data_IF_636216441969
#
_entry.id   IF_636216441969
#
_cell.length_a   1.000
_cell.length_b   1.000
_cell.length_c   1.000
_cell.angle_alpha   90.00
_cell.angle_beta   90.00
_cell.angle_gamma   90.00
#
_symmetry.space_group_name_H-M   'P 1'
#
loop_
_entity.id
_entity.type
_entity.pdbx_description
1 polymer ?
#
# COMPACT_ATOMS: atom_id res chain seq x y z
N UNK A 1 -8.72 9.10 -19.37
CA UNK A 1 -8.11 8.18 -18.42
C UNK A 1 -6.80 7.87 -18.79
N UNK A 2 -6.08 8.27 -17.36
CA UNK A 2 -4.50 8.37 -17.44
C UNK A 2 -3.70 6.45 -17.16
N UNK A 3 -3.92 6.58 -18.60
CA UNK A 3 -3.53 4.47 -18.42
C UNK A 3 -2.71 4.42 -17.47
N UNK A 4 -2.06 5.23 -17.12
CA UNK A 4 -0.21 4.97 -15.96
C UNK A 4 -0.59 5.13 -14.50
N UNK A 5 -2.06 6.14 -14.18
CA UNK A 5 -2.14 5.86 -12.88
C UNK A 5 -3.47 4.56 -12.99
N UNK A 6 -4.10 3.78 -13.72
CA UNK A 6 -4.47 2.53 -13.61
C UNK A 6 -3.74 1.49 -13.21
N UNK A 7 -3.13 1.68 -14.05
CA UNK A 7 -1.35 0.34 -13.95
C UNK A 7 -1.05 0.33 -12.32
N UNK A 8 -0.53 1.68 -11.70
CA UNK A 8 0.00 1.87 -10.52
C UNK A 8 -1.57 1.49 -9.80
N UNK A 9 -2.21 1.63 -10.04
CA UNK A 9 -2.61 1.62 -9.12
C UNK A 9 -3.72 -0.09 -8.91
N UNK A 10 -3.47 -1.15 -9.66
CA UNK A 10 -3.65 -2.02 -10.35
C UNK A 10 -2.45 -2.90 -9.40
N UNK A 11 -1.15 -2.59 -9.62
CA UNK A 11 -0.15 -2.76 -8.97
C UNK A 11 0.15 -2.46 -7.12
N UNK A 12 -0.95 -1.38 -6.81
CA UNK A 12 -0.67 -1.02 -5.43
C UNK A 12 -1.77 -1.79 -4.82
N UNK A 13 -3.31 -2.47 -5.21
CA UNK A 13 -4.04 -3.54 -4.71
C UNK A 13 -3.82 -4.78 -4.98
N UNK A 14 -2.74 -5.07 -5.81
CA UNK A 14 -1.66 -6.50 -5.21
C UNK A 14 -0.82 -6.66 -4.33
N UNK A 15 -0.14 -5.26 -4.56
CA UNK A 15 0.67 -5.05 -3.05
C UNK A 15 0.19 -5.11 -1.51
N UNK A 16 -1.28 -4.35 -1.32
CA UNK A 16 -1.96 -4.58 -0.23
C UNK A 16 -2.38 -5.58 -0.08
N UNK A 17 -2.85 -6.57 -1.26
CA UNK A 17 -3.48 -7.82 -0.44
C UNK A 17 -2.44 -8.48 -0.11
N UNK A 18 -1.04 -9.02 -1.07
CA UNK A 18 0.18 -9.66 -0.34
C UNK A 18 0.81 -8.59 0.99
N UNK A 19 0.47 -7.83 1.17
CA UNK A 19 0.96 -7.08 2.62
C UNK A 19 0.19 -7.53 4.00
N UNK A 20 -1.42 -7.27 3.66
CA UNK A 20 -2.45 -7.76 4.58
C UNK A 20 -2.08 -9.16 4.93
N UNK A 21 -2.28 -10.11 3.89
CA UNK A 21 -1.62 -11.71 3.92
C UNK A 21 -0.97 -11.96 4.37
N UNK A 22 0.65 -11.10 4.52
CA UNK A 22 1.81 -11.34 5.40
C UNK A 22 1.53 -10.94 6.39
N UNK A 23 1.44 -9.67 7.10
CA UNK A 23 0.67 -9.57 8.36
C UNK A 23 0.01 -10.46 8.97
N UNK A 24 -0.89 -10.62 8.54
CA UNK A 24 -2.16 -12.18 9.34
C UNK A 24 -1.25 -13.04 9.46
N UNK A 25 -0.16 -13.20 8.93
CA UNK A 25 0.84 -14.93 9.12
C UNK A 25 1.73 -14.39 10.20
N UNK A 26 2.33 -13.11 10.39
CA UNK A 26 3.30 -12.65 11.07
C UNK A 26 3.33 -13.46 12.82
N UNK A 27 2.38 -13.14 12.98
CA UNK A 27 2.29 -13.90 15.11
C UNK A 27 2.39 -15.26 14.75
N UNK A 28 1.79 -16.07 13.80
CA UNK A 28 2.31 -17.18 14.27
C UNK A 28 3.80 -17.87 13.37
N UNK A 29 4.59 -17.09 13.00
CA UNK A 29 5.54 -18.04 12.59
C UNK A 29 6.73 -18.11 13.66
N UNK A 30 7.76 -18.29 13.76
CA UNK A 30 9.10 -18.87 14.52
C UNK A 30 9.80 -17.66 14.59
N UNK A 31 10.71 -17.30 15.56
CA UNK A 31 11.09 -16.17 15.16
C UNK A 31 12.32 -15.94 14.12
N UNK A 32 12.73 -16.55 13.55
CA UNK A 32 13.76 -16.40 12.85
C UNK A 32 13.01 -16.06 11.42
N UNK A 33 12.13 -16.49 11.00
CA UNK A 33 11.05 -16.75 9.92
C UNK A 33 10.07 -14.98 10.42
N UNK A 34 9.46 -14.95 11.07
CA UNK A 34 8.87 -14.01 11.67
C UNK A 34 10.11 -12.56 11.48
N UNK A 35 11.51 -12.70 12.33
CA UNK A 35 12.52 -11.72 11.47
C UNK A 35 12.02 -11.11 9.86
N UNK A 36 12.30 -11.81 9.14
CA UNK A 36 12.98 -11.96 7.73
C UNK A 36 11.06 -11.48 7.02
N UNK A 37 9.67 -12.08 7.53
CA UNK A 37 8.85 -11.75 6.87
C UNK A 37 8.50 -10.18 7.27
N UNK A 38 9.27 -9.64 8.64
CA UNK A 38 8.54 -8.84 9.06
C UNK A 38 9.80 -7.45 8.03
N UNK A 39 10.38 -7.47 7.70
CA UNK A 39 11.66 -6.98 7.22
C UNK A 39 11.64 -7.32 5.84
N UNK A 40 10.52 -8.30 4.77
CA UNK A 40 9.72 -8.34 3.75
C UNK A 40 8.77 -7.66 3.52
N UNK A 41 7.25 -7.41 4.63
CA UNK A 41 6.61 -6.17 4.91
C UNK A 41 6.98 -4.86 4.54
N UNK A 42 8.34 -4.57 6.00
CA UNK A 42 8.44 -3.16 5.74
C UNK A 42 9.22 -2.48 4.11
N UNK A 43 9.58 -3.66 3.54
CA UNK A 43 9.81 -3.15 2.09
C UNK A 43 8.70 -3.17 1.13
N UNK A 44 7.93 -3.46 1.18
CA UNK A 44 6.61 -3.93 0.71
C UNK A 44 6.07 -2.80 0.64
N UNK A 45 5.80 -2.31 1.64
CA UNK A 45 5.20 -0.77 2.39
C UNK A 45 6.13 0.38 1.91
N UNK A 46 7.02 0.07 2.04
CA UNK A 46 7.75 1.15 1.02
C UNK A 46 7.25 1.67 -0.41
N UNK A 47 7.48 0.75 -1.39
CA UNK A 47 7.05 -0.04 -2.55
C UNK A 47 5.62 0.91 -2.68
N UNK A 48 4.68 0.25 -1.65
CA UNK A 48 3.15 0.82 -1.94
C UNK A 48 3.01 2.49 -1.61
N UNK A 49 4.05 2.40 -0.59
CA UNK A 49 3.90 4.54 -0.71
C UNK A 49 4.69 5.13 -2.37
N UNK A 50 5.48 4.53 -2.78
CA UNK A 50 6.30 5.20 -3.64
C UNK A 50 4.92 5.07 -4.80
N UNK A 51 4.76 3.79 -5.46
CA UNK A 51 3.18 3.61 -5.83
C UNK A 51 2.27 5.14 -5.63
N UNK A 52 1.86 5.11 -4.25
CA UNK A 52 0.82 6.40 -3.97
C UNK A 52 1.14 7.39 -4.75
N UNK A 53 2.38 7.99 -4.31
CA UNK A 53 3.25 9.15 -4.97
C UNK A 53 3.09 9.09 -6.38
N UNK A 54 3.37 8.12 -7.15
CA UNK A 54 3.39 7.84 -8.53
C UNK A 54 1.90 8.39 -9.07
N UNK A 55 0.93 7.69 -8.33
CA UNK A 55 -0.07 8.25 -8.49
C UNK A 55 -0.70 10.18 -8.44
N UNK A 56 -0.63 9.99 -7.47
CA UNK A 56 -0.52 11.41 -6.83
C UNK A 56 -0.02 12.18 -7.82
N UNK A 57 1.05 12.12 -8.71
CA UNK A 57 1.87 13.18 -9.84
C UNK A 57 0.88 12.74 -10.83
N UNK A 58 0.48 11.67 -11.55
CA UNK A 58 -0.41 11.62 -12.27
C UNK A 58 -1.76 12.07 -12.31
N UNK A 59 -2.52 12.37 -11.03
CA UNK A 59 -3.50 12.75 -10.92
C UNK A 59 -3.46 14.07 -10.83
N UNK A 60 -2.19 15.08 -10.87
CA UNK A 60 -1.54 16.24 -10.32
C UNK A 60 -1.84 16.63 -12.11
N UNK A 61 -1.71 15.89 -13.44
CA UNK A 61 -1.64 16.12 -14.47
C UNK A 61 -2.95 16.07 -15.14
N UNK A 62 -4.14 15.19 -14.06
CA UNK A 62 -5.13 15.78 -14.91
C UNK A 62 -5.65 17.09 -14.49
N UNK A 63 -6.73 17.70 -16.31
CA UNK A 63 -6.81 18.74 -15.79
C UNK A 63 -8.57 18.54 -14.42
N UNK A 64 -8.60 19.99 -14.12
CA UNK A 64 -9.41 19.79 -12.90
C UNK A 64 -10.88 19.72 -13.03
N UNK A 65 -11.55 19.62 -14.31
CA UNK A 65 -12.33 19.61 -15.03
C UNK A 65 -12.93 18.00 -14.33
N UNK A 66 -12.04 17.01 -14.81
CA UNK A 66 -11.87 15.53 -14.60
C UNK A 66 -11.08 15.09 -13.53
N UNK A 67 -10.50 16.21 -12.68
CA UNK A 67 -9.57 15.41 -11.73
C UNK A 67 -10.32 14.53 -10.74
N UNK A 68 -11.63 14.90 -10.30
CA UNK A 68 -12.38 14.82 -9.10
C UNK A 68 -12.58 13.00 -8.88
N UNK A 69 -12.50 12.39 -9.87
CA UNK A 69 -13.17 11.01 -9.61
C UNK A 69 -11.40 10.43 -9.21
N UNK A 70 -10.47 10.71 -9.70
CA UNK A 70 -9.12 10.37 -9.22
C UNK A 70 -8.62 10.84 -8.16
N UNK A 71 -9.22 11.87 -7.71
CA UNK A 71 -8.68 12.37 -6.41
C UNK A 71 -9.34 11.79 -4.80
N UNK A 72 -11.13 10.96 -6.01
CA UNK A 72 -11.42 10.38 -4.38
C UNK A 72 -10.55 8.99 -4.19
N UNK A 73 -10.47 8.86 -5.47
CA UNK A 73 -9.53 7.12 -5.36
C UNK A 73 -7.99 7.38 -5.00
N UNK A 74 -7.32 8.45 -4.67
CA UNK A 74 -6.34 8.55 -3.75
C UNK A 74 -6.50 8.88 -2.41
N UNK A 75 -7.69 9.67 -2.27
CA UNK A 75 -8.15 9.56 -0.19
C UNK A 75 -8.54 8.46 -0.13
N UNK A 76 -8.74 7.78 -0.47
CA UNK A 76 -9.38 6.11 -0.12
C UNK A 76 -8.03 5.33 -0.10
N UNK A 77 -7.26 5.17 -1.45
CA UNK A 77 -5.93 4.61 -0.86
C UNK A 77 -4.82 4.86 0.06
N UNK A 78 -4.85 6.51 0.17
CA UNK A 78 -4.03 7.13 1.84
C UNK A 78 -4.68 6.47 2.77
N UNK A 79 -5.77 6.39 2.83
CA UNK A 79 -6.95 5.46 4.12
C UNK A 79 -6.68 4.22 4.13
N UNK A 80 -6.34 3.19 3.43
CA UNK A 80 -6.32 1.76 3.07
C UNK A 80 -4.65 1.88 3.67
N UNK A 81 -4.13 2.26 2.92
CA UNK A 81 -2.00 2.97 3.07
C UNK A 81 -1.89 2.88 4.74
N UNK A 82 -2.65 3.69 5.22
CA UNK A 82 -3.06 4.36 7.00
C UNK A 82 -3.55 2.94 7.91
N UNK A 83 -4.13 2.35 7.09
CA UNK A 83 -4.83 1.30 8.04
C UNK A 83 -4.08 0.10 7.86
N UNK A 84 -3.47 0.17 6.49
CA UNK A 84 -2.19 -1.35 6.92
C UNK A 84 -0.52 -1.21 7.89
N UNK A 85 -0.62 -0.02 7.54
CA UNK A 85 0.70 0.37 8.69
C UNK A 85 0.36 0.24 9.87
N UNK A 86 -0.59 0.54 10.22
CA UNK A 86 -1.34 0.22 11.82
C UNK A 86 -1.29 -0.74 12.09
N UNK A 87 -2.12 -1.48 11.06
CA UNK A 87 -2.18 -3.17 10.84
C UNK A 87 -0.84 -3.83 11.78
N UNK A 88 -0.07 -3.75 10.54
CA UNK A 88 1.59 -3.89 10.66
C UNK A 88 2.14 -3.41 11.69
N UNK A 89 1.77 -2.44 12.33
CA UNK A 89 2.67 -2.13 13.83
C UNK A 89 1.85 -2.77 15.24
N UNK A 90 0.57 -3.26 14.73
CA UNK A 90 -0.22 -4.22 16.19
C UNK A 90 0.25 -5.78 15.69
N UNK A 91 0.46 -6.07 14.83
CA UNK A 91 0.26 -7.67 14.21
C UNK A 91 1.70 -7.73 13.88
N UNK A 92 2.49 -7.01 13.62
CA UNK A 92 3.96 -7.40 13.20
C UNK A 92 4.97 -7.59 13.92
N UNK A 93 4.72 -6.55 14.82
CA UNK A 93 5.89 -5.64 15.87
C UNK A 93 6.01 -6.78 17.40
N UNK A 94 4.52 -6.73 17.68
CA UNK A 94 4.60 -7.45 18.77
C UNK A 94 5.01 -8.88 18.96
N UNK A 95 6.19 -8.57 20.22
CA UNK A 95 6.85 -9.29 20.92
C UNK A 95 6.40 -11.05 22.00
#
# INVERSE_FOLDING_TARGET
MSSDFEGYEQDFAVLTAEITSKIARVPRLPPDEKKQMVANVEKQLEEARELLEQMDLEVREIPPQSRGMYSNRMRSYKQEMGKLETDFMIKGLEN
#
